data_IF_873689366267
#
_entry.id   IF_873689366267
#
_cell.length_a   1.000
_cell.length_b   1.000
_cell.length_c   1.000
_cell.angle_alpha   90.00
_cell.angle_beta   90.00
_cell.angle_gamma   90.00
#
_symmetry.space_group_name_H-M   'P 1'
#
loop_
_entity.id
_entity.type
_entity.pdbx_description
1 polymer ?
#
# COMPACT_ATOMS: atom_id res chain seq x y z
N UNK A 1 20.54 -8.96 11.16
CA UNK A 1 19.87 -9.29 10.16
C UNK A 1 20.18 -10.08 9.24
N UNK A 2 21.48 -10.95 8.47
CA UNK A 2 22.12 -11.91 7.27
C UNK A 2 22.21 -10.94 5.99
N UNK A 3 22.91 -9.61 6.76
CA UNK A 3 23.75 -9.26 5.09
C UNK A 3 22.42 -8.18 4.22
N UNK A 4 22.97 -8.00 3.27
CA UNK A 4 21.94 -7.13 2.48
C UNK A 4 20.81 -8.49 1.56
N UNK A 5 19.77 -7.58 1.33
CA UNK A 5 18.70 -8.80 0.36
C UNK A 5 19.20 -8.59 -0.91
N UNK A 6 19.47 -9.68 -1.40
CA UNK A 6 19.89 -9.93 -2.67
C UNK A 6 18.33 -9.11 -3.84
N UNK A 7 17.36 -9.24 -3.23
CA UNK A 7 16.31 -9.08 -4.17
C UNK A 7 16.32 -7.19 -4.53
N UNK A 8 17.51 -6.65 -3.95
CA UNK A 8 17.32 -5.12 -4.12
C UNK A 8 18.58 -5.15 -5.39
N UNK A 9 18.24 -4.98 -6.23
CA UNK A 9 19.11 -4.45 -7.61
C UNK A 9 19.39 -2.96 -8.35
N UNK A 10 18.50 -2.11 -7.47
CA UNK A 10 18.58 -0.86 -7.97
C UNK A 10 18.85 0.24 -6.88
N UNK A 11 18.25 0.12 -5.37
CA UNK A 11 18.22 1.16 -4.45
C UNK A 11 17.66 0.20 -3.56
N UNK A 12 17.63 0.98 -2.05
CA UNK A 12 16.90 0.53 -1.07
C UNK A 12 17.50 -0.83 -0.35
N UNK A 13 18.61 -1.26 -0.52
CA UNK A 13 19.19 -2.02 0.03
C UNK A 13 19.98 -1.42 1.32
N UNK A 14 20.28 -0.87 0.96
CA UNK A 14 21.05 0.47 2.85
C UNK A 14 19.22 0.64 3.10
N UNK A 15 18.19 1.15 2.78
CA UNK A 15 17.16 1.19 3.85
C UNK A 15 16.74 0.06 4.44
N UNK A 16 16.66 -1.25 4.15
CA UNK A 16 15.55 -2.19 4.66
C UNK A 16 17.04 -2.72 5.47
N UNK A 17 18.29 -2.40 4.76
CA UNK A 17 19.31 -3.22 6.10
C UNK A 17 19.40 -2.49 7.09
N UNK A 18 19.37 -0.99 7.21
CA UNK A 18 19.08 -0.40 8.46
C UNK A 18 17.91 -0.23 9.17
N UNK A 19 16.80 0.07 8.66
CA UNK A 19 15.84 -0.56 9.22
C UNK A 19 15.38 -2.18 9.95
N UNK A 20 16.08 -3.11 8.98
CA UNK A 20 16.51 -4.54 9.90
C UNK A 20 17.06 -4.47 10.80
N UNK A 21 18.18 -3.60 11.17
CA UNK A 21 18.89 -3.72 12.30
C UNK A 21 18.21 -2.53 13.19
N UNK A 22 17.84 -1.51 13.12
CA UNK A 22 16.87 -1.04 14.01
C UNK A 22 15.78 -1.96 14.98
N UNK A 23 15.20 -2.43 13.66
CA UNK A 23 13.91 -3.32 14.25
C UNK A 23 14.63 -4.48 15.20
N UNK A 24 15.37 -4.90 14.85
CA UNK A 24 16.62 -6.05 16.13
C UNK A 24 17.13 -5.40 17.04
N UNK A 25 16.68 -4.08 17.10
CA UNK A 25 17.38 -3.11 18.92
C UNK A 25 18.75 -2.49 18.84
N UNK A 26 19.44 -2.74 17.17
CA UNK A 26 20.34 -2.16 16.56
C UNK A 26 20.23 -0.79 16.80
N UNK A 27 21.67 0.22 17.03
CA UNK A 27 21.57 1.58 16.92
C UNK A 27 22.36 2.09 15.74
N UNK A 28 21.98 2.81 15.13
CA UNK A 28 22.53 3.58 14.12
C UNK A 28 23.00 5.19 14.72
N UNK A 29 24.44 5.58 14.75
CA UNK A 29 24.53 7.03 15.05
C UNK A 29 25.35 7.62 13.62
N UNK A 30 25.27 8.84 13.56
CA UNK A 30 26.14 9.94 12.76
C UNK A 30 27.07 10.00 13.23
N UNK A 31 28.27 10.15 12.38
CA UNK A 31 29.61 10.25 12.76
C UNK A 31 29.77 11.64 12.32
N UNK A 32 30.15 12.96 12.63
CA UNK A 32 30.07 13.75 11.40
C UNK A 32 31.45 14.43 11.22
N UNK A 33 32.65 13.27 11.76
CA UNK A 33 34.13 12.95 11.20
C UNK A 33 33.84 12.17 9.78
N UNK A 34 32.91 11.82 9.42
CA UNK A 34 32.85 10.91 8.37
C UNK A 34 33.19 11.36 6.65
N UNK A 35 34.13 11.15 6.03
CA UNK A 35 34.20 12.03 4.83
C UNK A 35 33.62 10.71 3.92
N UNK A 36 32.88 10.93 3.09
CA UNK A 36 32.26 10.18 1.99
C UNK A 36 32.30 11.06 0.73
N UNK A 37 33.38 10.38 -0.30
CA UNK A 37 33.26 10.76 -1.73
C UNK A 37 32.16 10.47 -2.45
N UNK A 38 31.40 11.15 -3.03
CA UNK A 38 30.32 10.40 -3.76
C UNK A 38 30.50 10.97 -5.04
N UNK A 39 30.45 10.08 -6.30
CA UNK A 39 30.77 10.49 -7.64
C UNK A 39 28.70 10.90 -8.03
N UNK A 40 28.55 11.87 -8.52
CA UNK A 40 27.44 12.17 -9.02
C UNK A 40 26.55 11.91 -10.16
N UNK A 41 25.19 11.84 -10.64
CA UNK A 41 24.86 11.33 -12.00
C UNK A 41 25.18 12.84 -12.73
N UNK A 42 25.58 12.66 -13.93
CA UNK A 42 25.77 13.66 -14.53
C UNK A 42 24.48 14.27 -16.14
N UNK A 43 23.78 13.20 -16.40
CA UNK A 43 22.85 13.34 -17.20
C UNK A 43 21.68 12.89 -16.79
N UNK A 44 20.85 13.55 -17.92
CA UNK A 44 19.33 13.22 -17.38
C UNK A 44 19.09 11.81 -17.41
N UNK A 45 19.34 11.19 -18.46
CA UNK A 45 19.18 9.54 -18.59
C UNK A 45 19.44 9.20 -17.50
N UNK A 46 20.62 9.36 -16.66
CA UNK A 46 21.04 8.57 -15.35
C UNK A 46 20.11 9.16 -14.36
N UNK A 47 19.72 10.75 -14.47
CA UNK A 47 18.96 10.93 -13.01
C UNK A 47 17.05 10.43 -13.27
N UNK A 48 16.66 10.13 -14.36
CA UNK A 48 15.45 9.74 -14.76
C UNK A 48 15.62 7.75 -14.30
N UNK A 49 16.92 7.08 -14.72
CA UNK A 49 17.06 5.93 -13.80
C UNK A 49 17.13 5.73 -12.53
N UNK A 50 17.54 7.10 -12.15
CA UNK A 50 17.95 6.76 -10.50
C UNK A 50 16.08 6.91 -9.98
N UNK A 51 15.36 8.07 -10.34
CA UNK A 51 14.05 7.84 -10.03
C UNK A 51 13.52 6.61 -10.01
N UNK A 52 13.43 5.85 -11.70
CA UNK A 52 12.84 4.27 -11.43
C UNK A 52 13.40 3.45 -10.38
N UNK A 53 14.47 3.49 -9.91
CA UNK A 53 15.16 2.38 -8.90
C UNK A 53 14.40 3.43 -8.10
N UNK A 54 14.55 4.47 -7.78
CA UNK A 54 13.87 5.00 -5.95
C UNK A 54 12.37 4.12 -5.83
N UNK A 55 11.98 4.43 -7.18
CA UNK A 55 10.30 3.62 -6.96
C UNK A 55 9.86 2.52 -7.03
N UNK A 56 11.10 1.63 -7.51
CA UNK A 56 11.23 0.46 -7.30
C UNK A 56 11.38 -0.26 -6.01
N UNK A 57 12.18 0.88 -5.73
CA UNK A 57 13.23 0.24 -4.08
C UNK A 57 11.87 0.91 -3.06
N UNK A 58 11.21 1.73 -2.99
CA UNK A 58 9.93 2.33 -2.15
C UNK A 58 8.94 1.13 -2.19
N UNK A 59 8.60 0.52 -3.66
CA UNK A 59 7.57 -0.81 -3.61
C UNK A 59 8.03 -1.36 -3.11
N UNK A 60 9.21 -2.20 -3.09
CA UNK A 60 9.62 -3.77 -2.19
C UNK A 60 10.03 -3.13 -0.95
N UNK A 61 10.27 -2.06 -0.50
CA UNK A 61 10.54 -1.76 1.00
C UNK A 61 9.00 -1.78 1.42
N UNK A 62 7.72 -0.96 1.12
CA UNK A 62 6.74 -1.04 1.77
C UNK A 62 6.37 -2.55 1.94
N UNK A 63 6.43 -3.34 1.34
CA UNK A 63 5.96 -4.98 1.07
C UNK A 63 6.87 -5.48 2.60
N UNK A 64 7.59 -5.00 3.05
CA UNK A 64 8.75 -5.73 4.15
C UNK A 64 8.07 -4.46 5.36
N UNK A 65 8.31 -3.54 5.07
CA UNK A 65 8.39 -2.68 6.46
C UNK A 65 7.29 -1.30 6.50
N UNK A 66 6.06 -1.90 6.28
CA UNK A 66 4.69 -1.37 6.03
C UNK A 66 4.63 0.24 7.11
N UNK A 67 4.95 -0.15 8.05
CA UNK A 67 5.41 1.14 9.29
C UNK A 67 6.01 2.42 9.09
N UNK A 68 6.90 2.18 8.04
CA UNK A 68 7.63 3.18 7.39
C UNK A 68 6.58 4.20 6.29
N UNK A 69 5.70 3.45 5.65
CA UNK A 69 5.29 4.56 4.79
C UNK A 69 3.76 4.78 4.60
N UNK A 70 3.51 6.13 4.21
CA UNK A 70 2.34 7.01 4.11
C UNK A 70 1.11 6.43 3.58
N UNK A 71 0.11 6.58 3.46
CA UNK A 71 -1.33 6.21 3.14
C UNK A 71 -1.13 6.25 1.20
N UNK A 72 -0.59 7.44 0.86
CA UNK A 72 0.12 7.24 -0.80
C UNK A 72 1.49 6.50 -0.85
N UNK A 73 1.79 5.54 0.29
CA UNK A 73 2.80 4.90 -0.49
C UNK A 73 4.23 5.31 -0.60
N UNK A 74 4.54 6.80 -0.07
CA UNK A 74 5.75 7.29 0.50
C UNK A 74 6.55 7.24 1.57
N UNK A 75 7.74 6.69 1.72
CA UNK A 75 8.37 6.14 2.78
C UNK A 75 8.63 7.41 3.82
N UNK A 76 8.20 7.57 5.40
CA UNK A 76 8.08 8.52 6.23
C UNK A 76 9.59 8.85 6.57
N UNK A 77 10.35 8.89 6.83
CA UNK A 77 11.66 9.15 6.93
C UNK A 77 11.41 10.26 8.62
N UNK A 78 12.34 9.57 9.52
CA UNK A 78 12.44 10.31 10.54
C UNK A 78 13.64 11.38 10.35
N UNK A 79 13.42 12.37 10.04
CA UNK A 79 13.90 13.86 9.78
C UNK A 79 13.84 14.56 8.90
N UNK A 80 14.66 14.76 7.22
CA UNK A 80 14.89 15.38 6.02
C UNK A 80 15.64 14.83 5.59
N UNK A 81 15.04 14.66 4.35
CA UNK A 81 16.26 14.30 3.20
C UNK A 81 16.52 15.89 2.44
N UNK A 82 18.01 15.58 2.83
CA UNK A 82 18.96 16.46 1.73
C UNK A 82 18.13 17.01 0.33
N UNK A 83 18.00 18.61 0.42
CA UNK A 83 17.76 19.17 -1.02
C UNK A 83 16.27 18.89 -1.49
N UNK A 84 15.63 18.74 -0.59
CA UNK A 84 13.99 18.79 -0.88
C UNK A 84 13.86 20.74 -0.95
N UNK A 85 13.42 21.57 -1.94
CA UNK A 85 13.63 22.50 -1.72
C UNK A 85 11.77 22.83 -1.19
N UNK A 86 11.63 23.94 -0.44
CA UNK A 86 10.81 23.85 0.55
C UNK A 86 9.34 24.25 -0.23
N UNK A 87 8.00 23.94 -0.73
CA UNK A 87 7.16 24.44 -0.70
C UNK A 87 6.60 24.97 0.63
N UNK A 88 6.72 24.50 1.60
CA UNK A 88 6.44 25.50 3.20
C UNK A 88 6.88 26.66 3.28
N UNK A 89 7.21 28.06 2.16
CA UNK A 89 7.38 29.52 2.97
C UNK A 89 6.45 30.46 2.53
N UNK A 90 5.25 29.65 1.91
CA UNK A 90 3.67 30.05 1.66
C UNK A 90 3.12 29.84 2.91
N UNK A 91 3.42 29.11 3.66
CA UNK A 91 2.92 28.41 5.39
C UNK A 91 3.53 28.89 6.35
N UNK A 92 4.33 28.26 6.67
CA UNK A 92 5.73 28.68 7.31
C UNK A 92 6.94 28.79 7.40
N UNK A 93 7.42 29.91 8.34
CA UNK A 93 8.68 30.46 8.60
C UNK A 93 9.53 29.15 9.72
N UNK A 94 10.69 28.93 9.52
CA UNK A 94 11.91 28.32 10.42
C UNK A 94 11.59 28.45 11.25
N UNK A 95 11.42 28.17 12.64
CA UNK A 95 11.34 28.31 14.28
C UNK A 95 12.52 28.37 14.75
N UNK A 96 13.40 29.38 15.11
CA UNK A 96 14.55 29.45 16.08
C UNK A 96 14.35 29.26 17.17
N UNK A 97 14.29 28.28 18.19
CA UNK A 97 14.23 28.69 19.48
C UNK A 97 15.21 29.36 20.22
N UNK A 98 14.40 30.13 21.01
CA UNK A 98 15.07 31.39 21.84
C UNK A 98 15.45 30.86 23.19
N UNK A 99 14.45 29.41 23.95
CA UNK A 99 14.13 29.54 25.31
C UNK A 99 13.04 30.70 25.72
N UNK A 100 12.96 30.48 26.95
CA UNK A 100 12.32 31.34 27.69
C UNK A 100 13.13 32.52 27.89
N UNK A 101 12.58 33.70 27.40
CA UNK A 101 13.12 35.04 27.47
C UNK A 101 14.48 35.25 26.66
N UNK A 102 14.16 34.20 25.93
CA UNK A 102 15.94 33.73 24.94
C UNK A 102 16.83 33.44 25.42
N UNK A 103 16.50 32.73 26.41
CA UNK A 103 17.73 32.38 27.38
C UNK A 103 18.59 30.64 27.32
N UNK A 104 18.29 30.09 25.76
CA UNK A 104 18.34 29.23 25.13
C UNK A 104 20.03 29.68 24.62
N UNK A 105 21.17 28.70 25.92
CA UNK A 105 21.94 28.25 25.44
C UNK A 105 22.41 28.13 23.83
N UNK A 106 21.86 27.27 23.03
CA UNK A 106 22.01 27.25 21.40
C UNK A 106 21.30 27.55 20.75
N UNK A 107 21.10 28.27 19.35
CA UNK A 107 20.36 28.70 18.53
C UNK A 107 20.39 27.14 17.49
N UNK A 108 19.19 26.02 17.75
CA UNK A 108 19.20 24.98 17.16
C UNK A 108 18.39 25.78 15.76
N UNK A 109 18.42 25.27 14.36
CA UNK A 109 17.41 25.41 13.44
C UNK A 109 16.74 24.66 13.33
N UNK A 110 15.56 24.88 13.55
CA UNK A 110 14.30 23.64 13.45
C UNK A 110 13.89 23.04 11.80
N UNK A 111 14.27 22.72 11.33
CA UNK A 111 14.02 22.78 9.71
C UNK A 111 12.53 22.17 9.72
N UNK A 112 11.63 23.43 8.95
CA UNK A 112 10.64 22.82 8.71
C UNK A 112 10.05 21.43 8.24
N UNK A 113 9.01 20.48 8.60
CA UNK A 113 9.17 19.25 7.89
C UNK A 113 8.77 19.68 6.26
N UNK A 114 9.03 18.81 5.47
CA UNK A 114 8.42 18.57 4.18
C UNK A 114 7.02 18.94 3.91
N UNK A 115 6.74 19.71 2.27
CA UNK A 115 5.36 19.88 2.78
C UNK A 115 4.62 18.91 2.39
N UNK A 116 3.74 18.50 3.22
CA UNK A 116 3.19 16.94 2.90
C UNK A 116 2.19 17.54 1.40
N UNK A 117 1.43 19.00 1.34
CA UNK A 117 0.70 19.31 0.29
C UNK A 117 1.65 19.42 -0.70
N UNK A 118 2.94 19.99 -0.80
CA UNK A 118 3.86 19.71 -2.09
C UNK A 118 3.81 18.30 -2.65
N UNK A 119 4.30 17.18 -1.48
CA UNK A 119 4.26 15.65 -2.10
C UNK A 119 3.10 14.97 -2.43
N UNK A 120 1.62 15.70 -1.90
CA UNK A 120 0.56 15.10 -2.31
C UNK A 120 0.22 15.81 -4.25
N UNK A 121 0.30 17.36 -4.42
CA UNK A 121 0.26 17.78 -5.64
C UNK A 121 1.24 17.56 -6.78
N UNK A 122 2.57 16.77 -6.12
CA UNK A 122 2.92 16.25 -6.66
C UNK A 122 2.94 15.22 -6.96
N UNK A 123 2.37 14.49 -6.88
CA UNK A 123 1.89 12.97 -6.54
C UNK A 123 1.47 12.21 -7.81
N UNK A 124 1.70 11.09 -8.02
CA UNK A 124 0.59 10.75 -9.21
C UNK A 124 -0.90 10.56 -9.43
N UNK A 125 -1.16 9.96 -7.74
CA UNK A 125 -2.41 9.92 -7.79
C UNK A 125 -2.90 11.82 -8.20
N UNK A 126 -2.57 12.55 -7.58
CA UNK A 126 -2.70 13.76 -7.50
C UNK A 126 -2.81 14.03 -9.70
N UNK A 127 -2.17 13.39 -9.99
CA UNK A 127 -1.85 13.61 -11.66
C UNK A 127 -3.01 12.86 -12.25
N UNK A 128 -2.95 11.55 -11.99
CA UNK A 128 -4.30 10.48 -12.48
C UNK A 128 -5.38 11.57 -12.26
N UNK A 129 -5.57 11.65 -11.04
CA UNK A 129 -6.82 12.66 -10.73
C UNK A 129 -7.35 13.63 -11.55
N UNK A 130 -6.04 14.34 -11.71
CA UNK A 130 -6.27 15.54 -12.69
C UNK A 130 -6.57 15.08 -14.09
N UNK A 131 -5.96 14.23 -14.82
CA UNK A 131 -6.22 13.86 -16.09
C UNK A 131 -7.91 13.08 -16.23
N UNK A 132 -8.28 12.43 -15.14
CA UNK A 132 -9.49 11.80 -14.97
C UNK A 132 -10.36 13.00 -15.39
N UNK A 133 -10.63 14.09 -14.44
CA UNK A 133 -11.44 15.61 -14.12
C UNK A 133 -11.15 16.30 -16.13
N UNK A 134 -9.73 16.01 -16.52
CA UNK A 134 -10.08 16.82 -17.60
C UNK A 134 -10.81 15.96 -18.59
N UNK A 135 -10.89 14.45 -18.94
CA UNK A 135 -11.51 13.97 -19.55
C UNK A 135 -13.15 13.81 -18.91
N UNK A 136 -13.52 14.25 -17.98
CA UNK A 136 -14.96 14.24 -16.93
C UNK A 136 -15.34 15.52 -17.74
N UNK A 137 -14.59 16.87 -17.50
CA UNK A 137 -14.81 18.42 -17.70
C UNK A 137 -14.93 17.97 -19.34
N UNK A 138 -14.94 17.53 -20.73
CA UNK A 138 -15.16 17.40 -21.94
C UNK A 138 -16.74 17.22 -21.79
N UNK A 139 -17.34 16.46 -21.22
CA UNK A 139 -18.53 15.80 -20.75
C UNK A 139 -19.41 17.49 -20.07
N UNK A 140 -18.68 17.14 -18.47
CA UNK A 140 -19.08 18.52 -18.01
C UNK A 140 -18.74 20.26 -17.98
N UNK A 141 -19.20 20.85 -18.45
CA UNK A 141 -18.28 22.06 -18.85
C UNK A 141 -17.31 22.84 -17.14
N UNK A 142 -18.54 22.55 -16.51
CA UNK A 142 -18.28 23.54 -15.43
C UNK A 142 -17.14 22.81 -14.49
N UNK A 143 -16.80 21.63 -14.66
CA UNK A 143 -15.90 21.07 -14.33
C UNK A 143 -14.70 21.41 -14.47
N UNK A 144 -14.23 22.12 -15.95
CA UNK A 144 -13.18 22.08 -16.92
C UNK A 144 -11.94 22.79 -15.65
N UNK A 145 -12.46 23.44 -14.69
CA UNK A 145 -11.91 24.87 -13.74
C UNK A 145 -11.00 23.87 -13.09
N UNK A 146 -11.61 22.83 -12.61
CA UNK A 146 -10.98 21.92 -11.47
C UNK A 146 -9.54 21.72 -11.52
N UNK A 147 -9.68 20.60 -12.84
CA UNK A 147 -8.18 20.20 -13.49
C UNK A 147 -7.23 21.46 -13.68
N UNK A 148 -7.64 22.57 -14.53
CA UNK A 148 -6.80 23.32 -14.63
C UNK A 148 -5.50 24.17 -13.15
N UNK A 149 -6.88 24.10 -12.31
CA UNK A 149 -6.19 24.54 -10.94
C UNK A 149 -5.44 23.52 -10.00
N UNK A 150 -5.66 22.23 -10.14
CA UNK A 150 -4.73 20.75 -9.97
C UNK A 150 -3.72 21.20 -10.73
N UNK A 151 -3.15 21.31 -11.94
CA UNK A 151 -2.06 21.48 -12.55
C UNK A 151 -1.31 22.76 -12.41
N UNK A 152 -2.44 23.98 -12.09
CA UNK A 152 -1.74 25.12 -11.85
C UNK A 152 -0.97 24.79 -10.10
N UNK A 153 -1.53 23.90 -9.07
CA UNK A 153 -1.03 23.40 -8.03
C UNK A 153 0.25 22.75 -8.27
N UNK A 154 0.66 21.90 -9.18
CA UNK A 154 1.44 20.84 -9.72
C UNK A 154 3.04 21.97 -10.29
N UNK A 155 2.27 22.73 -11.04
CA UNK A 155 3.35 23.69 -11.50
C UNK A 155 4.15 24.63 -10.60
N UNK A 156 2.72 24.97 -9.52
CA UNK A 156 3.50 25.71 -8.72
C UNK A 156 4.12 25.27 -7.55
N UNK A 157 4.58 24.03 -7.11
CA UNK A 157 5.13 23.06 -6.99
C UNK A 157 6.96 22.97 -7.40
N UNK A 158 6.40 22.48 -8.26
CA UNK A 158 7.82 22.91 -9.74
C UNK A 158 8.67 23.93 -10.08
N UNK A 159 7.81 25.14 -10.26
CA UNK A 159 8.20 26.46 -9.94
C UNK A 159 9.01 26.67 -8.60
N UNK A 160 8.33 26.25 -7.72
CA UNK A 160 9.29 26.47 -6.39
C UNK A 160 10.57 26.06 -6.33
N UNK A 161 10.94 24.64 -7.50
CA UNK A 161 12.18 24.34 -7.21
C UNK A 161 12.87 24.88 -8.52
N UNK A 162 12.55 25.89 -9.18
CA UNK A 162 13.08 26.57 -10.35
C UNK A 162 14.01 28.02 -9.76
N UNK A 163 13.21 28.67 -8.97
CA UNK A 163 13.47 29.31 -8.14
C UNK A 163 14.43 28.99 -7.07
N UNK A 164 14.25 28.16 -6.04
CA UNK A 164 15.16 28.23 -5.19
C UNK A 164 16.30 26.94 -5.05
N UNK A 165 16.48 26.66 -6.28
CA UNK A 165 17.37 25.14 -6.03
C UNK A 165 18.88 26.37 -6.21
N UNK A 166 19.94 25.79 -5.62
CA UNK A 166 21.21 26.27 -5.50
C UNK A 166 21.89 25.85 -6.61
N UNK A 167 22.07 26.48 -7.51
CA UNK A 167 22.88 26.34 -8.64
C UNK A 167 24.39 27.23 -8.59
N UNK A 168 25.22 26.80 -9.66
CA UNK A 168 26.74 27.23 -9.03
C UNK A 168 26.45 28.57 -9.69
N UNK A 169 26.80 29.31 -9.65
CA UNK A 169 26.85 30.89 -9.71
C UNK A 169 26.95 30.92 -11.53
N UNK A 170 28.26 29.91 -12.00
CA UNK A 170 28.60 30.15 -13.40
C UNK A 170 27.46 29.17 -13.87
N UNK A 171 26.59 28.72 -13.74
CA UNK A 171 25.85 27.95 -14.48
C UNK A 171 24.41 28.16 -14.30
N UNK A 172 23.96 29.48 -13.31
CA UNK A 172 22.62 29.68 -12.81
C UNK A 172 22.27 30.72 -14.16
N UNK A 173 21.64 29.87 -15.07
CA UNK A 173 20.92 30.50 -16.58
C UNK A 173 19.34 30.03 -16.33
N UNK A 174 18.47 31.31 -16.94
CA UNK A 174 17.14 30.79 -17.03
C UNK A 174 16.73 29.13 -17.68
N UNK A 175 18.02 28.88 -18.49
CA UNK A 175 17.86 27.44 -19.16
C UNK A 175 18.18 26.23 -18.06
N UNK A 176 19.31 26.40 -16.69
CA UNK A 176 19.12 25.79 -16.27
C UNK A 176 17.97 26.03 -15.22
N UNK A 177 17.43 26.81 -14.88
CA UNK A 177 16.05 27.09 -13.81
C UNK A 177 14.98 26.37 -14.51
N UNK A 178 14.93 26.35 -15.89
CA UNK A 178 13.95 26.00 -16.56
C UNK A 178 14.03 24.28 -16.38
N UNK A 179 14.98 24.06 -16.81
CA UNK A 179 15.25 22.22 -16.83
C UNK A 179 15.41 22.16 -15.29
N UNK A 180 15.47 22.22 -14.29
CA UNK A 180 15.73 21.85 -13.01
C UNK A 180 13.52 22.13 -12.89
N UNK A 181 13.05 22.68 -13.01
CA UNK A 181 11.82 23.01 -13.46
C UNK A 181 10.93 21.57 -13.61
N UNK A 182 11.41 21.43 -14.79
CA UNK A 182 10.75 20.36 -15.52
C UNK A 182 11.60 18.87 -15.05
N UNK A 183 12.44 18.60 -14.83
CA UNK A 183 13.00 17.36 -13.76
C UNK A 183 12.14 17.55 -12.48
N UNK A 184 12.08 18.62 -11.62
CA UNK A 184 10.96 18.81 -10.69
C UNK A 184 9.37 18.15 -10.56
N UNK A 185 8.98 18.54 -12.06
CA UNK A 185 7.95 18.15 -12.44
C UNK A 185 7.80 16.61 -12.66
N UNK A 186 9.37 16.20 -13.88
CA UNK A 186 9.10 14.77 -14.36
C UNK A 186 9.46 13.70 -13.26
N UNK A 187 9.97 14.18 -11.73
CA UNK A 187 10.91 13.15 -11.40
C UNK A 187 9.75 12.81 -10.52
N UNK A 188 8.66 13.10 -9.44
CA UNK A 188 7.86 12.45 -9.16
C UNK A 188 6.92 11.68 -10.01
N UNK A 189 6.40 11.75 -10.90
CA UNK A 189 5.89 10.92 -12.20
C UNK A 189 6.70 10.26 -12.31
N UNK A 190 7.72 9.82 -12.82
CA UNK A 190 8.73 8.71 -13.17
C UNK A 190 9.03 8.19 -12.20
N UNK A 191 9.29 8.46 -10.73
CA UNK A 191 9.03 7.61 -9.26
C UNK A 191 8.07 6.74 -8.94
N UNK A 192 6.87 7.78 -8.85
CA UNK A 192 5.01 6.99 -9.09
C UNK A 192 4.86 5.95 -9.92
N UNK A 193 5.44 5.93 -11.26
CA UNK A 193 4.86 5.12 -11.96
C UNK A 193 5.73 3.84 -11.66
N UNK A 194 7.26 3.94 -11.77
CA UNK A 194 7.49 2.71 -11.14
C UNK A 194 7.30 1.98 -10.46
N UNK A 195 7.48 3.27 -8.75
CA UNK A 195 6.46 2.46 -7.84
C UNK A 195 5.22 1.49 -7.88
N UNK A 196 4.13 1.97 -8.81
CA UNK A 196 3.04 1.59 -9.12
C UNK A 196 3.48 0.97 -9.55
N UNK A 197 4.20 0.50 -10.73
CA UNK A 197 4.27 -0.44 -11.71
C UNK A 197 4.74 -1.75 -11.12
N UNK A 198 5.46 -1.95 -10.58
CA UNK A 198 6.65 -2.75 -9.81
C UNK A 198 5.63 -3.05 -8.68
N UNK A 199 4.76 -2.34 -7.73
CA UNK A 199 3.91 -3.05 -6.99
C UNK A 199 2.96 -3.65 -7.74
N UNK A 200 2.44 -3.39 -9.02
CA UNK A 200 1.31 -3.72 -10.02
C UNK A 200 2.10 -5.79 -9.97
N UNK A 201 3.13 -5.55 -10.63
CA UNK A 201 4.22 -6.14 -11.17
C UNK A 201 4.29 -7.66 -9.96
N UNK A 202 4.85 -7.13 -8.63
CA UNK A 202 5.22 -7.97 -7.49
C UNK A 202 4.11 -8.40 -6.49
N UNK A 203 3.12 -8.03 -6.57
CA UNK A 203 1.63 -7.61 -5.58
C UNK A 203 1.08 -9.12 -5.79
N UNK A 204 1.30 -9.56 -7.15
CA UNK A 204 0.70 -11.15 -7.47
C UNK A 204 0.89 -12.27 -7.12
N UNK A 205 -0.04 -12.56 -6.25
CA UNK A 205 0.09 -13.96 -6.27
C UNK A 205 -0.10 -15.05 -7.47
N UNK A 206 1.09 -15.90 -7.79
CA UNK A 206 0.93 -16.46 -9.29
C UNK A 206 -0.21 -17.26 -9.77
N UNK A 207 -1.08 -17.19 -10.38
CA UNK A 207 -1.95 -17.54 -11.08
C UNK A 207 -2.30 -19.31 -10.56
N UNK A 208 -1.06 -19.78 -10.68
CA UNK A 208 -1.16 -21.35 -10.30
C UNK A 208 -1.20 -21.81 -8.42
N UNK A 209 -0.49 -21.04 -7.64
CA UNK A 209 -0.85 -20.85 -6.33
C UNK A 209 -2.65 -20.68 -6.03
N UNK A 210 -2.85 -19.49 -7.06
CA UNK A 210 -4.31 -19.60 -6.74
C UNK A 210 -5.38 -20.68 -7.16
N UNK A 211 -5.35 -21.33 -8.09
CA UNK A 211 -5.85 -22.31 -8.96
C UNK A 211 -5.60 -23.81 -8.36
N UNK A 212 -4.58 -23.82 -7.31
CA UNK A 212 -4.78 -24.87 -6.72
C UNK A 212 -5.76 -25.13 -5.45
N UNK A 213 -5.84 -26.61 -5.07
CA UNK A 213 -7.18 -26.76 -4.26
C UNK A 213 -6.39 -27.51 -2.71
N UNK A 214 -6.63 -26.95 -1.57
CA UNK A 214 -6.26 -27.93 -0.35
C UNK A 214 -7.36 -29.49 0.02
N UNK A 215 -6.54 -30.37 -0.27
CA UNK A 215 -7.18 -31.57 0.12
C UNK A 215 -6.88 -31.55 1.52
N UNK A 216 -8.34 -31.29 1.90
CA UNK A 216 -8.71 -31.92 3.23
C UNK A 216 -8.86 -33.44 3.92
N UNK A 217 -8.64 -33.93 4.66
CA UNK A 217 -8.51 -35.79 4.90
C UNK A 217 -10.30 -35.76 4.46
N UNK A 218 -10.26 -37.31 4.18
CA UNK A 218 -11.67 -37.54 4.03
C UNK A 218 -12.37 -37.61 5.13
N UNK A 219 -13.73 -37.06 5.05
CA UNK A 219 -15.05 -36.94 5.87
C UNK A 219 -14.72 -35.19 6.41
N UNK A 220 -14.29 -34.47 6.43
CA UNK A 220 -13.98 -33.15 6.74
C UNK A 220 -14.77 -32.26 6.19
N UNK A 221 -15.95 -31.75 6.31
CA UNK A 221 -16.64 -31.30 4.93
C UNK A 221 -16.47 -29.27 5.18
N UNK A 222 -16.02 -28.86 3.93
CA UNK A 222 -15.49 -27.54 3.64
C UNK A 222 -17.16 -26.55 4.10
N UNK A 223 -17.29 -25.85 4.97
CA UNK A 223 -18.97 -25.40 5.21
C UNK A 223 -19.09 -24.30 4.53
N UNK A 224 -20.48 -23.83 3.84
CA UNK A 224 -20.63 -23.07 3.26
C UNK A 224 -20.78 -21.60 3.56
N UNK A 225 -20.21 -21.53 4.65
CA UNK A 225 -19.90 -19.75 4.96
C UNK A 225 -18.80 -19.21 4.47
N UNK A 226 -19.10 -17.99 4.05
CA UNK A 226 -18.19 -17.39 2.86
C UNK A 226 -17.42 -16.64 3.71
N UNK A 227 -17.75 -16.07 4.77
CA UNK A 227 -17.21 -14.78 5.05
C UNK A 227 -16.73 -15.17 6.87
N UNK A 228 -17.18 -15.81 7.68
CA UNK A 228 -16.81 -15.64 9.03
C UNK A 228 -16.57 -17.78 9.09
N UNK A 229 -15.50 -17.90 9.77
CA UNK A 229 -15.17 -18.64 9.57
C UNK A 229 -15.22 -19.05 11.53
N UNK A 230 -14.95 -20.22 12.23
CA UNK A 230 -15.13 -20.54 13.55
C UNK A 230 -14.75 -21.77 13.60
N UNK A 231 -13.55 -21.44 14.50
CA UNK A 231 -12.51 -22.64 15.15
C UNK A 231 -12.59 -22.91 16.73
N UNK A 232 -13.04 -24.22 16.64
CA UNK A 232 -13.20 -24.65 18.08
C UNK A 232 -11.94 -25.32 18.79
N UNK A 233 -10.98 -25.30 20.04
CA UNK A 233 -10.17 -26.17 20.61
C UNK A 233 -9.86 -25.98 21.84
N UNK A 234 -9.48 -26.87 22.18
CA UNK A 234 -9.33 -27.63 23.87
C UNK A 234 -8.37 -27.62 24.45
N UNK A 235 -7.38 -27.55 23.49
CA UNK A 235 -5.39 -27.56 23.71
C UNK A 235 -5.03 -26.52 24.26
N UNK A 236 -6.08 -24.94 24.60
CA UNK A 236 -5.58 -23.83 24.46
C UNK A 236 -4.66 -23.04 23.29
N UNK A 237 -4.85 -23.80 22.19
CA UNK A 237 -4.26 -23.06 20.61
C UNK A 237 -5.19 -21.71 20.35
N UNK A 238 -4.76 -20.58 20.70
CA UNK A 238 -5.20 -19.16 20.61
C UNK A 238 -4.95 -18.83 18.96
N UNK A 239 -4.93 -17.35 18.77
CA UNK A 239 -5.38 -16.88 17.51
C UNK A 239 -3.94 -16.81 16.91
N UNK A 240 -2.57 -16.87 17.85
CA UNK A 240 -1.58 -17.03 17.38
C UNK A 240 -0.61 -17.97 16.82
N UNK A 241 -0.86 -18.88 17.49
CA UNK A 241 -0.73 -20.43 16.79
C UNK A 241 -1.44 -20.93 15.79
N UNK A 242 -2.63 -19.99 15.46
CA UNK A 242 -3.32 -20.52 14.11
C UNK A 242 -2.52 -19.07 13.09
N UNK A 243 -2.26 -18.09 13.55
CA UNK A 243 -1.67 -17.21 12.69
C UNK A 243 -0.15 -17.64 12.05
N UNK A 244 0.25 -18.04 13.30
CA UNK A 244 1.75 -18.86 12.45
C UNK A 244 1.38 -19.86 11.94
N UNK A 245 0.66 -20.93 11.85
CA UNK A 245 0.31 -21.81 10.84
C UNK A 245 0.12 -21.09 9.51
N UNK A 246 -1.16 -20.51 9.62
CA UNK A 246 -1.58 -19.82 8.53
C UNK A 246 -0.13 -18.99 7.67
N UNK A 247 1.36 -18.12 8.18
CA UNK A 247 1.95 -17.53 7.72
C UNK A 247 2.85 -18.86 7.12
N UNK A 248 3.09 -19.79 7.63
CA UNK A 248 4.12 -21.36 7.54
C UNK A 248 3.51 -21.83 5.79
N UNK A 249 1.82 -21.64 6.12
CA UNK A 249 1.17 -22.16 4.65
C UNK A 249 1.56 -21.57 3.25
N UNK A 250 1.22 -19.87 3.58
CA UNK A 250 1.60 -18.65 3.07
C UNK A 250 3.01 -18.56 2.61
N UNK A 251 4.05 -18.84 3.31
CA UNK A 251 5.45 -19.04 2.87
C UNK A 251 5.71 -20.08 1.70
N UNK A 252 5.26 -21.55 2.63
CA UNK A 252 5.06 -22.65 1.69
C UNK A 252 5.14 -22.69 0.40
N UNK A 253 4.02 -22.02 -0.17
CA UNK A 253 3.43 -21.81 -0.94
C UNK A 253 3.37 -20.37 -2.03
N UNK A 254 4.78 -19.45 -1.36
CA UNK A 254 4.91 -18.11 -1.67
C UNK A 254 3.94 -17.45 -2.06
N UNK A 255 2.79 -17.21 -1.30
CA UNK A 255 1.75 -16.09 -1.28
C UNK A 255 2.36 -14.94 -1.36
N UNK A 256 1.83 -13.44 -1.88
CA UNK A 256 2.26 -12.46 -1.64
C UNK A 256 1.03 -11.93 -0.49
N UNK A 257 1.75 -11.34 0.83
CA UNK A 257 0.81 -10.53 1.81
C UNK A 257 1.41 -10.04 2.23
N UNK A 258 0.99 -9.32 3.07
CA UNK A 258 1.71 -8.38 4.21
C UNK A 258 0.95 -8.61 5.53
N UNK A 259 1.18 -8.00 6.62
CA UNK A 259 1.34 -8.34 8.20
C UNK A 259 0.81 -7.23 8.98
N UNK A 260 -0.36 -7.07 9.83
CA UNK A 260 -0.32 -6.23 10.82
C UNK A 260 1.29 -4.98 11.17
N UNK A 261 1.04 -4.00 11.26
CA UNK A 261 1.81 -2.95 11.47
C UNK A 261 1.61 -2.85 12.93
N UNK A 262 0.70 -3.14 13.90
CA UNK A 262 -0.15 -2.38 15.33
C UNK A 262 -1.22 -1.16 14.82
N UNK A 263 -1.35 -0.78 13.54
CA UNK A 263 -2.07 0.03 13.84
C UNK A 263 -3.50 -0.56 12.56
N UNK A 264 -3.39 -1.65 11.83
CA UNK A 264 -4.42 -1.96 10.42
C UNK A 264 -5.30 -2.40 11.50
N UNK A 265 -7.07 -2.34 10.86
CA UNK A 265 -7.69 -2.81 11.30
C UNK A 265 -7.58 -4.75 11.11
N UNK A 266 -6.29 -5.31 10.29
CA UNK A 266 -6.56 -6.42 10.18
C UNK A 266 -4.97 -6.89 10.20
N UNK A 267 -5.34 -8.50 10.27
CA UNK A 267 -3.81 -9.18 10.84
C UNK A 267 -3.02 -9.38 9.27
N UNK A 268 -3.69 -9.75 8.35
CA UNK A 268 -3.14 -10.49 7.18
C UNK A 268 -3.75 -9.34 5.70
N UNK A 269 -3.50 -8.95 5.25
CA UNK A 269 -3.42 -8.55 3.75
C UNK A 269 -3.06 -9.33 2.82
N UNK A 270 -3.86 -10.53 1.98
CA UNK A 270 -3.00 -11.11 1.38
C UNK A 270 -3.48 -10.69 -0.29
N UNK A 271 -2.54 -10.54 -0.89
CA UNK A 271 -2.59 -10.16 -2.49
C UNK A 271 -3.25 -11.23 -3.68
N UNK A 272 -3.81 -11.26 -3.78
CA UNK A 272 -4.35 -11.70 -4.86
C UNK A 272 -4.17 -11.80 -6.31
N UNK A 273 -5.03 -10.75 -7.36
CA UNK A 273 -4.42 -10.65 -8.28
C UNK A 273 -4.68 -9.20 -8.67
N UNK A 274 -4.74 -8.59 -10.25
CA UNK A 274 -5.03 -7.00 -10.06
C UNK A 274 -6.16 -6.67 -9.70
N UNK A 275 -7.41 -7.83 -9.19
CA UNK A 275 -8.45 -7.15 -9.09
C UNK A 275 -9.01 -6.76 -7.47
N UNK A 276 -8.61 -7.77 -7.04
CA UNK A 276 -8.93 -8.62 -5.59
C UNK A 276 -7.53 -8.26 -4.42
N UNK A 277 -7.36 -7.94 -3.24
CA UNK A 277 -7.05 -8.32 -2.47
C UNK A 277 -8.11 -8.98 -0.96
N UNK A 278 -7.80 -9.95 -0.57
CA UNK A 278 -7.90 -10.41 0.87
C UNK A 278 -7.59 -9.67 2.38
N UNK A 279 -8.50 -9.39 3.02
CA UNK A 279 -8.29 -9.20 4.17
C UNK A 279 -8.86 -10.33 5.31
N UNK A 280 -8.16 -10.56 6.21
CA UNK A 280 -8.40 -11.69 7.09
C UNK A 280 -8.27 -10.52 8.45
N UNK A 281 -9.39 -10.72 9.28
CA UNK A 281 -9.34 -10.58 10.71
C UNK A 281 -9.64 -11.77 11.89
N UNK A 282 -8.74 -11.66 12.71
CA UNK A 282 -8.92 -12.99 13.39
C UNK A 282 -9.77 -12.53 14.68
N UNK A 283 -10.08 -13.26 15.85
CA UNK A 283 -10.25 -12.91 17.14
C UNK A 283 -10.30 -14.58 17.68
N UNK A 284 -9.84 -14.44 19.26
CA UNK A 284 -10.07 -15.41 19.97
C UNK A 284 -11.18 -15.14 21.25
N UNK A 285 -11.98 -15.91 21.76
CA UNK A 285 -12.73 -15.89 22.74
C UNK A 285 -12.30 -17.34 23.74
N UNK A 286 -12.12 -16.73 24.93
CA UNK A 286 -11.57 -18.13 26.03
C UNK A 286 -12.97 -18.31 26.29
N UNK A 287 -12.75 -19.99 26.68
CA UNK A 287 -13.81 -19.87 27.67
C UNK A 287 -13.48 -20.97 28.99
N UNK A 288 -12.07 -21.00 29.48
CA UNK A 288 -11.66 -21.38 30.64
C UNK A 288 -11.31 -23.34 30.19
N UNK A 289 -10.13 -23.41 31.31
CA UNK A 289 -9.70 -24.68 31.01
C UNK A 289 -8.83 -25.30 29.56
N UNK A 290 -8.58 -24.09 28.82
CA UNK A 290 -8.00 -24.49 28.00
C UNK A 290 -8.95 -24.53 26.35
N UNK A 291 -9.77 -24.10 27.08
CA UNK A 291 -10.88 -23.88 25.40
C UNK A 291 -11.27 -22.95 25.21
N UNK A 292 -11.07 -22.54 23.80
CA UNK A 292 -11.01 -21.30 23.20
C UNK A 292 -11.41 -21.94 21.44
N UNK A 293 -12.47 -20.35 21.15
CA UNK A 293 -13.09 -20.12 19.86
C UNK A 293 -12.33 -18.79 19.11
N UNK A 294 -11.70 -19.57 18.15
CA UNK A 294 -11.22 -18.44 17.15
C UNK A 294 -11.70 -18.28 15.81
N UNK A 295 -12.55 -16.76 15.76
CA UNK A 295 -13.44 -16.67 14.95
C UNK A 295 -12.10 -15.64 13.67
N UNK A 296 -12.51 -16.20 12.56
CA UNK A 296 -11.57 -15.89 11.16
C UNK A 296 -12.16 -14.92 10.22
N UNK A 297 -12.32 -14.07 10.13
CA UNK A 297 -13.22 -13.16 9.22
C UNK A 297 -12.27 -13.09 7.69
N UNK A 298 -12.74 -13.38 6.55
CA UNK A 298 -12.48 -12.68 5.34
C UNK A 298 -13.20 -11.71 4.41
N UNK A 299 -12.61 -10.42 4.09
CA UNK A 299 -13.38 -9.52 3.71
C UNK A 299 -12.82 -9.26 2.30
N UNK A 300 -13.11 -9.29 1.41
CA UNK A 300 -12.74 -8.50 0.06
C UNK A 300 -11.99 -7.06 0.34
N UNK A 301 -11.13 -6.59 -0.50
CA UNK A 301 -10.40 -5.39 -0.72
C UNK A 301 -10.24 -5.21 -1.81
N UNK A 302 -10.75 -4.09 -2.25
CA UNK A 302 -10.58 -3.45 -3.79
C UNK A 302 -9.16 -3.10 -3.95
N UNK A 303 -8.50 -3.71 -4.93
CA UNK A 303 -7.39 -2.98 -5.53
C UNK A 303 -7.57 -1.75 -6.23
N UNK A 304 -6.42 -1.03 -6.45
CA UNK A 304 -6.89 0.51 -6.87
C UNK A 304 -6.79 0.41 -8.44
N UNK A 305 -6.74 -0.49 -8.91
CA UNK A 305 -7.06 -0.78 -10.87
C UNK A 305 -8.39 -0.69 -10.61
N UNK A 306 -8.92 -1.86 -9.70
CA UNK A 306 -10.29 -1.70 -10.24
C UNK A 306 -11.60 -0.70 -9.73
N UNK A 307 -10.84 -0.27 -8.84
CA UNK A 307 -11.60 1.08 -8.31
C UNK A 307 -11.41 1.84 -10.04
N UNK A 308 -10.60 2.50 -10.17
CA UNK A 308 -9.99 3.38 -11.51
C UNK A 308 -10.71 2.95 -12.57
N UNK A 309 -10.60 1.53 -12.98
CA UNK A 309 -11.35 1.23 -13.61
C UNK A 309 -12.98 0.95 -13.55
N UNK A 310 -13.57 0.82 -13.07
CA UNK A 310 -15.03 1.15 -12.56
C UNK A 310 -15.21 2.23 -12.34
N UNK A 311 -14.80 3.21 -11.61
CA UNK A 311 -15.06 4.41 -12.26
C UNK A 311 -14.99 5.42 -13.13
N UNK A 312 -13.87 4.95 -14.36
CA UNK A 312 -14.06 5.42 -15.33
C UNK A 312 -15.39 4.68 -16.37
N UNK A 313 -15.47 3.78 -16.17
CA UNK A 313 -16.72 3.05 -16.67
C UNK A 313 -17.86 3.38 -16.27
N UNK A 314 -18.28 3.90 -15.03
CA UNK A 314 -19.37 4.20 -14.27
C UNK A 314 -19.71 5.76 -14.54
N UNK A 315 -18.79 6.49 -15.03
CA UNK A 315 -18.55 8.24 -15.33
C UNK A 315 -19.19 7.80 -16.87
N UNK A 316 -18.84 6.88 -17.39
CA UNK A 316 -18.95 7.22 -19.03
C UNK A 316 -20.43 6.55 -18.88
N UNK A 317 -21.07 5.29 -18.37
CA UNK A 317 -22.55 4.91 -18.13
C UNK A 317 -23.40 6.09 -17.72
N UNK A 318 -22.89 7.06 -16.66
CA UNK A 318 -23.89 7.57 -16.08
C UNK A 318 -23.87 9.36 -17.03
N UNK A 319 -22.80 9.31 -18.23
CA UNK A 319 -22.82 10.21 -18.92
C UNK A 319 -23.94 10.41 -19.48
N UNK A 320 -23.87 8.60 -20.61
CA UNK A 320 -24.65 8.45 -21.19
C UNK A 320 -26.14 8.49 -20.98
N UNK A 321 -26.31 7.85 -20.08
CA UNK A 321 -27.67 7.74 -19.20
C UNK A 321 -28.37 9.58 -19.13
N UNK A 322 -27.59 10.38 -18.71
CA UNK A 322 -28.40 11.59 -18.59
C UNK A 322 -28.57 12.21 -19.68
N UNK A 323 -27.49 11.68 -21.11
CA UNK A 323 -27.60 12.67 -22.21
C UNK A 323 -28.96 11.65 -23.00
N UNK A 324 -29.10 10.04 -23.02
CA UNK A 324 -30.19 9.77 -23.97
C UNK A 324 -31.41 9.05 -22.94
N UNK A 325 -31.48 9.78 -21.70
CA UNK A 325 -32.51 9.18 -20.67
C UNK A 325 -32.61 7.83 -20.81
N UNK A 326 -31.87 6.75 -21.53
CA UNK A 326 -31.78 5.43 -21.44
C UNK A 326 -30.58 4.80 -21.46
N UNK A 327 -30.77 3.77 -20.57
CA UNK A 327 -29.36 2.48 -20.51
C UNK A 327 -29.12 1.96 -21.71
N UNK A 328 -28.14 2.42 -22.59
CA UNK A 328 -27.97 1.74 -23.50
C UNK A 328 -26.88 0.40 -22.99
N UNK A 329 -27.66 -0.65 -24.20
CA UNK A 329 -27.75 -1.89 -23.88
C UNK A 329 -25.84 -1.97 -24.41
N UNK A 330 -25.55 -1.53 -25.87
CA UNK A 330 -23.72 -1.58 -25.79
C UNK A 330 -23.26 -1.27 -24.62
N UNK A 331 -23.22 -0.59 -23.48
CA UNK A 331 -22.22 0.01 -22.56
C UNK A 331 -22.65 -1.27 -21.58
N UNK A 332 -23.86 -1.39 -21.47
CA UNK A 332 -24.55 -2.52 -20.14
C UNK A 332 -24.31 -3.80 -20.18
N UNK A 333 -24.11 -4.20 -21.57
CA UNK A 333 -23.75 -5.53 -21.43
C UNK A 333 -22.18 -5.90 -21.20
N UNK A 334 -21.16 -5.41 -21.74
CA UNK A 334 -20.10 -5.50 -21.54
C UNK A 334 -19.52 -5.40 -19.83
N UNK A 335 -20.18 -3.95 -19.68
CA UNK A 335 -19.90 -4.17 -18.00
C UNK A 335 -20.43 -4.77 -16.95
N UNK A 336 -21.72 -5.40 -17.86
CA UNK A 336 -22.08 -6.24 -16.86
C UNK A 336 -21.49 -7.93 -16.92
N UNK A 337 -20.72 -8.10 -18.12
CA UNK A 337 -19.23 -9.19 -18.47
C UNK A 337 -18.58 -9.22 -17.59
N UNK A 338 -17.89 -7.93 -17.52
CA UNK A 338 -16.36 -7.51 -16.84
C UNK A 338 -17.21 -7.68 -15.56
N UNK A 339 -17.90 -7.19 -14.46
CA UNK A 339 -18.32 -7.32 -13.10
C UNK A 339 -18.51 -8.70 -12.91
N UNK A 340 -19.54 -9.29 -13.77
CA UNK A 340 -19.15 -11.03 -13.63
C UNK A 340 -17.76 -11.94 -13.28
N UNK A 341 -17.08 -11.04 -14.78
CA UNK A 341 -15.63 -11.69 -14.18
C UNK A 341 -14.78 -11.36 -13.59
N UNK A 342 -15.24 -10.26 -13.15
CA UNK A 342 -14.73 -9.46 -11.69
C UNK A 342 -14.78 -10.34 -10.09
N UNK A 343 -16.29 -10.63 -10.54
CA UNK A 343 -16.82 -11.44 -9.38
C UNK A 343 -16.72 -12.93 -8.79
N UNK A 344 -16.48 -13.96 -10.49
CA UNK A 344 -15.92 -14.65 -10.55
C UNK A 344 -14.28 -15.07 -9.61
N UNK A 345 -13.60 -14.09 -10.28
CA UNK A 345 -12.34 -14.08 -9.64
C UNK A 345 -11.94 -13.51 -8.25
N UNK A 346 -13.10 -12.85 -7.94
CA UNK A 346 -13.04 -12.82 -6.26
C UNK A 346 -13.52 -13.92 -5.63
N UNK A 347 -14.37 -14.71 -5.81
CA UNK A 347 -14.84 -15.78 -5.23
C UNK A 347 -14.06 -16.87 -5.37
N UNK A 348 -12.94 -17.40 -6.55
CA UNK A 348 -12.06 -18.21 -6.90
C UNK A 348 -10.83 -17.67 -5.78
N UNK A 349 -10.60 -16.61 -5.50
CA UNK A 349 -9.25 -16.27 -4.81
C UNK A 349 -9.82 -16.35 -2.77
N UNK A 350 -10.94 -16.12 -2.88
CA UNK A 350 -11.78 -16.53 -1.21
C UNK A 350 -11.92 -17.79 -1.14
N UNK A 351 -12.32 -18.42 -2.12
CA UNK A 351 -12.45 -19.93 -1.98
C UNK A 351 -11.42 -20.34 -1.29
N UNK A 352 -10.00 -20.06 -2.14
CA UNK A 352 -8.35 -20.58 -1.85
C UNK A 352 -8.19 -20.07 -0.56
N UNK A 353 -8.21 -19.20 -0.23
CA UNK A 353 -7.89 -18.33 1.04
C UNK A 353 -8.32 -19.09 2.73
N UNK A 354 -10.01 -19.24 2.12
CA UNK A 354 -10.08 -20.16 3.04
C UNK A 354 -10.27 -21.68 2.77
N UNK A 355 -9.75 -22.13 2.08
CA UNK A 355 -9.23 -23.51 1.88
C UNK A 355 -7.90 -23.69 2.88
N UNK A 356 -7.13 -22.43 2.56
CA UNK A 356 -6.04 -22.79 3.12
C UNK A 356 -5.83 -22.72 4.77
N UNK A 357 -6.72 -21.70 5.32
CA UNK A 357 -7.15 -21.10 6.82
C UNK A 357 -8.01 -22.66 7.43
N UNK A 358 -8.67 -23.25 6.23
CA UNK A 358 -9.51 -24.26 7.02
C UNK A 358 -8.30 -25.76 7.53
N UNK A 359 -7.48 -25.40 6.32
CA UNK A 359 -6.08 -26.37 6.61
C UNK A 359 -5.14 -26.01 7.26
N UNK A 360 -4.73 -24.80 7.49
CA UNK A 360 -4.14 -23.84 8.44
C UNK A 360 -4.84 -25.31 10.24
N UNK A 361 -6.06 -24.53 10.45
CA UNK A 361 -6.68 -25.33 11.15
C UNK A 361 -6.61 -26.44 11.57
N UNK A 362 -6.62 -27.47 10.86
CA UNK A 362 -6.41 -28.66 10.53
C UNK A 362 -4.84 -28.88 11.35
N UNK A 363 -4.05 -28.47 10.95
CA UNK A 363 -2.43 -28.59 11.03
C UNK A 363 -2.52 -28.48 12.23
N UNK A 364 -3.14 -27.58 12.82
CA UNK A 364 -2.74 -27.64 14.00
C UNK A 364 -4.33 -27.93 15.36
N UNK A 365 -4.67 -29.14 14.38
CA UNK A 365 -5.93 -29.65 15.37
C UNK A 365 -7.11 -28.70 16.00
N UNK A 366 -7.54 -27.38 15.19
CA UNK A 366 -8.72 -26.62 15.25
C UNK A 366 -9.85 -27.34 14.23
N UNK A 367 -11.29 -27.64 15.35
CA UNK A 367 -12.06 -27.89 14.70
C UNK A 367 -12.92 -27.03 14.38
N UNK A 368 -13.40 -27.06 12.76
CA UNK A 368 -13.93 -26.08 12.06
C UNK A 368 -15.61 -26.41 12.75
N UNK A 369 -16.36 -25.16 13.60
CA UNK A 369 -17.59 -25.14 13.62
C UNK A 369 -18.29 -24.93 12.24
N UNK A 370 -19.43 -25.70 12.17
CA UNK A 370 -20.50 -25.20 11.15
C UNK A 370 -21.68 -24.77 11.47
N UNK A 371 -22.50 -23.62 11.17
CA UNK A 371 -23.29 -22.63 11.36
C UNK A 371 -24.24 -23.23 12.04
N UNK A 372 -24.91 -24.76 11.54
CA UNK A 372 -25.96 -25.40 11.57
C UNK A 372 -25.80 -25.75 13.25
N UNK A 373 -24.50 -26.11 13.85
CA UNK A 373 -24.75 -26.78 15.37
C UNK A 373 -25.11 -25.55 16.26
N UNK A 374 -25.19 -24.21 15.66
CA UNK A 374 -25.41 -22.89 16.81
C UNK A 374 -26.94 -22.68 16.68
N UNK A 375 -27.72 -23.18 15.93
CA UNK A 375 -29.24 -23.68 16.08
C UNK A 375 -29.58 -24.90 17.17
N UNK A 376 -28.83 -25.59 17.23
CA UNK A 376 -29.46 -26.85 18.08
C UNK A 376 -28.73 -26.16 19.56
N UNK A 377 -29.92 -26.54 20.33
CA UNK A 377 -29.64 -26.36 21.76
C UNK A 377 -28.89 -27.14 22.51
N UNK A 378 -27.71 -26.30 23.31
CA UNK A 378 -26.83 -27.79 23.93
C UNK A 378 -27.52 -28.43 24.57
N UNK A 379 -28.67 -28.79 25.44
CA UNK A 379 -29.16 -29.10 26.44
C UNK A 379 -29.96 -30.54 25.74
N UNK A 380 -29.92 -30.96 24.77
CA UNK A 380 -30.43 -32.35 24.19
C UNK A 380 -30.06 -33.37 24.46
N UNK A 381 -28.07 -33.32 24.87
CA UNK A 381 -27.56 -34.43 24.49
C UNK A 381 -26.97 -35.01 25.75
N UNK A 382 -27.33 -34.82 26.67
CA UNK A 382 -26.49 -35.60 27.98
C UNK A 382 -27.28 -36.43 28.41
N UNK A 383 -26.33 -37.84 28.17
CA UNK A 383 -26.72 -39.38 28.53
C UNK A 383 -26.89 -39.12 30.47
N UNK A 384 -28.03 -39.89 30.59
CA UNK A 384 -28.53 -39.90 32.22
C UNK A 384 -27.30 -41.24 32.73
#
# INVERSE_FOLDING_TARGET
VGGFDPEYHAAGDDVDFCWRLQQGGGVIAFSPTAIVWHHRRFTLRAFRKQQEGYGEAESLLRFKHLVFFGPTGTAKWRGQIYGTPRFSWFLGRPIIYHGIFADGFFQSIYPTPQSEVAAYLSSIEWFALTIFLFGAGVFVPPLRIVPYLMLGGTLCVALSYMVRARIEPRFDTIHSRLLVMLLAFAQPLVRGWSRYFTWLHFKRTPGSVIAQHEKLPPGKKIGRSWGRLAYWNEEGKDRHSFLREIFTLLNQENWRYSIDTGWQEWDIQIYGNFWWSIILRTVTEYHGGGKCLTRVQLRYRYVTTTVIVNLIVLTLFIYHFLKTGHVQLFFAIPYALFALFLFLRARRLKTRVRELVDFAAYRINMNRILRSRLRGNPTADAPK
#
